data_IF_450256639981
#
_entry.id   IF_450256639981
#
_cell.length_a   1.000
_cell.length_b   1.000
_cell.length_c   1.000
_cell.angle_alpha   90.00
_cell.angle_beta   90.00
_cell.angle_gamma   90.00
#
_symmetry.space_group_name_H-M   'P 1'
#
loop_
_entity.id
_entity.type
_entity.pdbx_description
1 polymer ?
#
# COMPACT_ATOMS: atom_id res chain seq x y z
N UNK A 1 -11.71 9.92 -9.91
CA UNK A 1 -10.69 9.24 -9.30
C UNK A 1 -11.50 9.57 -7.91
N UNK A 2 -11.93 9.07 -7.32
CA UNK A 2 -12.04 9.30 -5.72
C UNK A 2 -11.10 9.53 -5.01
N UNK A 3 -10.55 10.66 -4.21
CA UNK A 3 -9.45 10.64 -3.46
C UNK A 3 -9.97 11.61 -1.80
N UNK A 4 -9.94 10.25 -0.93
CA UNK A 4 -10.21 10.92 0.19
C UNK A 4 -9.09 11.83 0.69
N UNK A 5 -8.57 13.17 1.13
CA UNK A 5 -8.01 14.43 1.87
C UNK A 5 -8.34 14.43 2.91
N UNK A 6 -7.30 13.42 4.19
CA UNK A 6 -7.34 14.01 5.66
C UNK A 6 -6.93 14.50 5.93
N UNK A 7 -6.89 16.03 6.45
CA UNK A 7 -6.08 17.19 6.62
C UNK A 7 -7.07 18.58 7.19
N UNK A 8 -5.86 19.08 8.89
CA UNK A 8 -7.00 19.99 9.43
C UNK A 8 -6.67 20.94 8.94
N UNK A 9 -5.38 21.70 8.17
CA UNK A 9 -4.87 23.02 7.73
C UNK A 9 -5.58 23.20 6.46
N UNK A 10 -6.33 24.19 7.03
CA UNK A 10 -7.44 24.70 5.53
C UNK A 10 -6.27 25.37 4.26
N UNK A 11 -5.30 25.73 4.77
CA UNK A 11 -4.16 26.11 3.71
C UNK A 11 -3.23 24.82 3.13
N UNK A 12 -3.32 24.13 3.59
CA UNK A 12 -2.70 22.55 2.84
C UNK A 12 -3.89 22.05 2.20
N UNK A 13 -5.35 21.83 3.14
CA UNK A 13 -6.53 21.09 2.26
C UNK A 13 -6.50 21.66 1.04
N UNK A 14 -7.08 23.49 0.73
CA UNK A 14 -7.36 24.20 -0.24
C UNK A 14 -6.40 23.80 -1.44
N UNK A 15 -5.19 23.95 -1.30
CA UNK A 15 -3.79 23.97 -2.03
C UNK A 15 -4.18 22.27 -2.48
N UNK A 16 -4.23 21.82 -1.77
CA UNK A 16 -4.14 20.26 -2.71
C UNK A 16 -5.44 20.22 -3.80
N UNK A 17 -6.57 20.30 -3.24
CA UNK A 17 -8.34 20.03 -3.46
C UNK A 17 -7.60 21.05 -4.89
N UNK A 18 -7.05 22.12 -4.80
CA UNK A 18 -7.40 22.79 -6.15
C UNK A 18 -6.36 22.14 -7.00
N UNK A 19 -5.15 21.72 -6.75
CA UNK A 19 -4.21 20.95 -7.69
C UNK A 19 -4.38 19.75 -8.24
N UNK A 20 -4.89 19.00 -6.77
CA UNK A 20 -5.47 17.48 -7.41
C UNK A 20 -6.70 17.89 -7.79
N UNK A 21 -8.01 18.44 -7.79
CA UNK A 21 -8.86 18.77 -8.63
C UNK A 21 -8.82 19.13 -10.23
N UNK A 22 -7.84 20.07 -10.69
CA UNK A 22 -7.43 20.46 -12.03
C UNK A 22 -6.49 19.07 -12.20
N UNK A 23 -5.64 18.85 -12.12
CA UNK A 23 -5.27 17.49 -12.16
C UNK A 23 -6.62 15.54 -12.34
N UNK A 24 -7.63 16.23 -12.49
CA UNK A 24 -8.62 15.96 -12.91
C UNK A 24 -9.00 14.47 -11.65
N UNK A 25 -8.76 14.24 -10.50
CA UNK A 25 -9.54 13.90 -9.13
C UNK A 25 -10.15 14.37 -8.74
N UNK A 26 -11.40 13.55 -7.91
CA UNK A 26 -12.84 14.10 -7.27
C UNK A 26 -12.20 14.06 -5.91
N UNK A 27 -12.05 15.33 -5.15
CA UNK A 27 -11.67 15.28 -4.36
C UNK A 27 -12.73 15.59 -3.12
N UNK A 28 -12.46 14.82 -2.05
CA UNK A 28 -13.49 14.80 -0.78
C UNK A 28 -12.67 14.84 0.58
N UNK A 29 -12.95 16.28 1.18
CA UNK A 29 -12.21 16.25 2.44
C UNK A 29 -12.66 15.66 3.85
N UNK A 30 -11.96 15.61 4.24
CA UNK A 30 -12.16 15.16 6.28
C UNK A 30 -11.63 16.41 6.99
N UNK A 31 -11.81 17.05 8.02
CA UNK A 31 -10.93 18.05 8.18
C UNK A 31 -10.57 17.39 9.53
N UNK A 32 -10.57 16.11 9.75
CA UNK A 32 -10.74 15.11 11.35
C UNK A 32 -10.56 13.54 11.16
N UNK A 33 -9.79 13.10 11.98
CA UNK A 33 -10.23 11.42 11.59
C UNK A 33 -11.31 11.17 12.07
N UNK A 34 -12.03 11.14 12.63
CA UNK A 34 -13.84 10.79 12.94
C UNK A 34 -14.53 11.07 11.73
N UNK A 35 -14.45 12.13 11.64
CA UNK A 35 -15.36 12.61 9.57
C UNK A 35 -14.41 11.66 8.33
N UNK A 36 -12.87 11.50 8.65
CA UNK A 36 -12.57 10.47 7.65
C UNK A 36 -13.12 9.25 7.63
N UNK A 37 -13.15 8.69 9.38
CA UNK A 37 -13.85 7.74 9.50
C UNK A 37 -15.46 7.41 9.30
N UNK A 38 -15.95 8.31 9.66
CA UNK A 38 -17.59 8.48 9.02
C UNK A 38 -17.69 8.23 7.26
N UNK A 39 -16.50 9.11 6.64
CA UNK A 39 -17.11 8.80 5.28
C UNK A 39 -16.18 7.55 4.42
N UNK A 40 -15.50 7.17 5.30
CA UNK A 40 -15.11 5.55 4.70
C UNK A 40 -16.06 4.25 5.07
N UNK A 41 -17.01 4.66 5.93
CA UNK A 41 -18.07 3.88 6.29
C UNK A 41 -19.47 4.31 4.97
N UNK A 42 -19.08 5.51 4.35
CA UNK A 42 -20.10 5.67 3.48
C UNK A 42 -20.08 5.28 2.10
N UNK A 43 -18.48 5.94 1.76
CA UNK A 43 -18.12 6.06 0.29
C UNK A 43 -16.62 5.22 0.24
N UNK A 44 -16.69 4.79 -0.81
CA UNK A 44 -15.57 4.40 -1.63
C UNK A 44 -14.57 5.23 -2.03
N UNK A 45 -13.25 4.91 -2.06
CA UNK A 45 -12.38 6.03 -2.37
C UNK A 45 -11.64 4.99 -3.13
N UNK A 46 -11.05 5.41 -4.34
CA UNK A 46 -9.59 4.98 -4.92
C UNK A 46 -7.91 5.04 -4.32
N UNK A 47 -7.92 6.08 -3.57
CA UNK A 47 -6.89 6.67 -2.29
C UNK A 47 -7.29 7.13 -1.32
N UNK A 48 -6.56 7.59 -0.01
CA UNK A 48 -6.57 8.09 0.86
C UNK A 48 -5.25 9.17 1.07
N UNK A 49 -5.43 9.96 1.29
CA UNK A 49 -4.03 10.95 1.63
C UNK A 49 -4.56 11.55 2.73
N UNK A 50 -3.56 11.28 3.78
CA UNK A 50 -3.79 11.48 5.29
C UNK A 50 -2.11 11.96 6.37
N UNK A 51 -2.51 13.23 6.76
CA UNK A 51 -2.00 13.52 8.02
C UNK A 51 -2.00 12.87 9.18
N UNK A 52 -0.52 12.82 9.66
CA UNK A 52 -0.89 11.82 10.69
C UNK A 52 -0.99 12.86 11.63
N UNK A 53 -0.33 14.29 11.73
CA UNK A 53 -1.01 15.20 12.93
C UNK A 53 -2.53 16.19 12.64
N UNK A 54 -3.49 14.84 12.86
CA UNK A 54 -4.45 15.28 12.99
C UNK A 54 -5.26 15.22 14.47
N UNK A 55 -6.03 16.26 15.11
CA UNK A 55 -6.36 16.81 16.41
C UNK A 55 -7.38 15.50 16.37
N UNK A 56 -7.64 14.76 17.89
CA UNK A 56 -8.55 13.71 17.98
C UNK A 56 -7.87 11.98 17.60
N UNK A 57 -8.56 11.83 16.80
CA UNK A 57 -8.33 10.68 15.64
C UNK A 57 -7.28 11.03 15.04
N UNK A 58 -5.85 10.79 15.46
CA UNK A 58 -5.01 10.76 15.01
C UNK A 58 -4.94 9.79 13.64
N UNK A 59 -3.85 10.23 12.63
CA UNK A 59 -3.35 9.58 11.40
C UNK A 59 -3.37 8.08 11.43
N UNK A 60 -2.21 7.82 12.46
CA UNK A 60 -2.02 6.45 12.89
C UNK A 60 -2.68 5.62 13.28
N UNK A 61 -3.58 5.72 14.61
CA UNK A 61 -4.63 4.79 15.10
C UNK A 61 -5.73 5.14 13.88
N UNK A 62 -6.20 6.02 13.10
CA UNK A 62 -6.82 5.99 11.64
C UNK A 62 -6.78 4.79 10.94
N UNK A 63 -5.45 4.89 10.78
CA UNK A 63 -4.85 3.84 9.78
C UNK A 63 -5.24 2.15 10.08
N UNK A 64 -4.76 2.01 11.50
CA UNK A 64 -5.12 1.09 12.23
C UNK A 64 -6.43 0.49 11.76
N UNK A 65 -7.46 1.35 12.27
CA UNK A 65 -8.82 1.06 12.28
C UNK A 65 -9.02 1.31 10.62
N UNK A 66 -8.36 1.43 10.35
CA UNK A 66 -9.10 0.93 8.54
C UNK A 66 -8.48 -0.01 8.12
N UNK A 67 -7.32 -0.49 8.04
CA UNK A 67 -6.59 -1.84 8.32
C UNK A 67 -7.21 -2.58 8.92
N UNK A 68 -7.57 -2.93 10.26
CA UNK A 68 -8.62 -3.66 11.00
C UNK A 68 -9.82 -3.96 10.42
N UNK A 69 -10.20 -3.11 9.57
CA UNK A 69 -12.05 -3.01 9.28
C UNK A 69 -11.74 -3.90 8.09
N UNK A 70 -10.84 -4.35 7.33
CA UNK A 70 -10.27 -5.44 6.36
C UNK A 70 -10.47 -3.70 5.31
N UNK A 71 -10.54 -2.46 5.30
CA UNK A 71 -10.77 -1.49 4.17
C UNK A 71 -9.05 -1.67 3.93
N UNK A 72 -8.75 -2.12 2.29
CA UNK A 72 -7.63 -2.25 2.01
C UNK A 72 -7.35 -0.86 0.73
N UNK A 73 -8.02 0.00 0.91
CA UNK A 73 -7.68 1.19 0.32
C UNK A 73 -6.24 1.89 0.74
N UNK A 74 -5.48 2.01 -0.69
CA UNK A 74 -4.07 2.78 -0.64
C UNK A 74 -3.89 3.78 0.19
N UNK A 75 -3.20 4.13 1.38
CA UNK A 75 -2.83 5.16 2.32
C UNK A 75 -1.43 5.56 1.93
N UNK A 76 -1.38 6.64 1.29
CA UNK A 76 -0.71 7.85 1.07
C UNK A 76 -0.54 8.93 2.38
N UNK A 77 0.54 8.87 3.40
CA UNK A 77 0.57 9.24 4.39
C UNK A 77 1.59 10.65 3.88
N UNK A 78 1.27 12.04 4.35
CA UNK A 78 1.86 13.15 3.99
C UNK A 78 2.01 13.77 5.37
N UNK A 79 3.21 13.95 5.97
CA UNK A 79 3.51 14.31 7.38
C UNK A 79 4.51 15.72 7.45
N UNK A 80 4.70 16.07 7.92
CA UNK A 80 6.26 16.67 8.85
C UNK A 80 7.41 15.70 9.22
N UNK A 81 6.61 14.65 9.76
CA UNK A 81 7.42 13.68 10.50
C UNK A 81 8.35 13.64 9.58
N UNK A 82 9.47 13.64 9.61
CA UNK A 82 10.65 12.96 8.90
C UNK A 82 11.66 12.40 9.52
N UNK A 83 11.31 11.53 10.63
CA UNK A 83 12.51 10.75 11.12
C UNK A 83 12.21 9.21 10.87
N UNK A 84 13.20 8.18 10.27
CA UNK A 84 13.16 6.97 9.68
C UNK A 84 12.03 6.13 10.89
N UNK A 85 12.08 6.48 11.81
CA UNK A 85 11.15 5.62 12.60
C UNK A 85 9.87 6.01 12.54
N UNK A 86 9.11 7.10 12.33
CA UNK A 86 7.85 7.59 12.37
C UNK A 86 6.91 6.96 10.81
N UNK A 87 8.46 6.97 9.69
CA UNK A 87 7.67 6.41 8.74
C UNK A 87 7.88 5.14 8.45
N UNK A 88 8.42 4.34 9.11
CA UNK A 88 8.89 3.03 9.42
C UNK A 88 7.33 2.43 10.25
N UNK A 89 7.33 3.07 11.27
CA UNK A 89 6.00 2.86 12.07
C UNK A 89 4.53 2.95 11.26
N UNK A 90 4.69 4.18 10.42
CA UNK A 90 3.60 4.48 9.38
C UNK A 90 2.89 2.96 8.68
N UNK A 91 4.20 2.93 7.86
CA UNK A 91 4.03 1.48 7.05
C UNK A 91 4.01 0.50 7.76
N UNK A 92 4.65 0.22 9.08
CA UNK A 92 4.10 -1.60 9.83
C UNK A 92 2.75 -1.39 10.29
N UNK A 93 2.06 0.39 10.69
CA UNK A 93 0.78 0.08 10.73
C UNK A 93 0.01 -0.13 9.42
N UNK A 94 0.28 -0.41 8.19
CA UNK A 94 -0.49 -0.96 7.19
C UNK A 94 -0.97 0.61 6.23
N UNK A 95 0.07 1.63 6.46
CA UNK A 95 0.56 2.68 5.01
C UNK A 95 0.87 2.24 4.03
N UNK A 96 0.29 2.42 2.76
CA UNK A 96 1.14 1.61 1.63
C UNK A 96 2.39 3.07 1.44
N UNK A 97 2.50 3.91 1.74
CA UNK A 97 3.65 5.01 1.06
C UNK A 97 3.59 6.17 2.20
N UNK A 98 4.90 6.49 2.20
CA UNK A 98 5.34 8.26 2.57
C UNK A 98 5.60 9.45 2.06
N UNK A 99 5.00 10.40 2.30
CA UNK A 99 5.46 11.51 1.32
C UNK A 99 5.74 12.58 2.84
N UNK A 100 7.08 12.87 2.98
CA UNK A 100 7.29 13.89 3.84
C UNK A 100 7.12 15.76 3.63
N UNK A 101 6.57 16.08 3.96
CA UNK A 101 6.33 17.59 3.87
C UNK A 101 7.81 18.23 4.12
N UNK A 102 7.93 19.26 3.87
CA UNK A 102 7.44 20.22 1.82
C UNK A 102 8.33 19.10 1.11
N UNK A 103 6.65 19.07 -0.14
CA UNK A 103 7.44 17.90 -1.34
C UNK A 103 6.41 18.44 -2.19
N UNK A 104 7.29 17.93 -3.12
CA UNK A 104 6.86 18.41 -4.78
C UNK A 104 5.46 17.92 -5.70
N UNK A 105 5.00 18.93 -5.93
CA UNK A 105 2.85 18.64 -6.10
C UNK A 105 3.32 17.23 -7.45
N UNK A 106 4.04 17.38 -7.68
CA UNK A 106 4.63 16.32 -9.31
C UNK A 106 4.95 14.87 -8.27
N UNK A 107 5.32 14.93 -7.47
CA UNK A 107 6.21 13.44 -6.80
C UNK A 107 5.01 13.30 -5.92
N UNK A 108 3.67 13.86 -5.20
CA UNK A 108 3.14 13.87 -4.94
C UNK A 108 1.66 12.86 -6.17
N UNK A 109 1.05 13.48 -7.16
CA UNK A 109 0.71 12.92 -8.66
C UNK A 109 1.40 11.41 -9.05
N UNK A 110 2.75 11.58 -8.81
CA UNK A 110 3.48 10.92 -9.38
C UNK A 110 3.01 9.15 -8.33
N UNK A 111 3.27 9.22 -6.95
CA UNK A 111 2.68 8.48 -5.70
C UNK A 111 1.49 7.88 -6.05
N UNK A 112 0.60 8.87 -6.13
CA UNK A 112 -0.83 8.76 -6.44
C UNK A 112 -1.12 7.76 -7.60
N UNK A 113 -0.84 8.11 -8.52
CA UNK A 113 -0.74 7.05 -9.85
C UNK A 113 0.11 5.75 -10.01
N UNK A 114 1.47 5.99 -8.41
CA UNK A 114 2.04 4.64 -8.67
C UNK A 114 0.83 3.53 -7.72
N UNK A 115 0.36 4.40 -6.63
CA UNK A 115 -0.64 3.17 -5.54
C UNK A 115 -1.64 2.97 -6.47
N UNK A 116 -2.62 4.13 -7.26
CA UNK A 116 -3.98 3.59 -7.87
C UNK A 116 -3.63 2.62 -9.46
N UNK A 117 -2.38 2.14 -9.98
CA UNK A 117 -2.30 1.73 -11.13
C UNK A 117 -3.10 0.76 -11.45
N UNK A 118 -4.18 0.22 -11.03
CA UNK A 118 -5.10 -0.55 -11.00
C UNK A 118 -5.54 -0.75 -12.31
N UNK A 119 -5.91 0.23 -13.09
CA UNK A 119 -6.79 0.49 -14.05
C UNK A 119 -6.34 1.32 -15.59
N UNK A 120 -5.06 0.87 -15.35
CA UNK A 120 -4.30 1.76 -16.89
C UNK A 120 -3.37 0.81 -17.52
N UNK A 121 -3.39 -0.26 -17.53
CA UNK A 121 -2.48 -0.86 -18.91
C UNK A 121 -2.73 -2.42 -19.29
N UNK A 122 -3.75 -1.88 -20.72
CA UNK A 122 -4.07 -3.14 -21.40
C UNK A 122 -2.99 -2.47 -22.29
N UNK A 123 -2.26 -3.51 -22.88
CA UNK A 123 -1.18 -3.67 -24.06
C UNK A 123 0.06 -4.31 -23.38
N UNK A 124 0.39 -5.31 -23.76
CA UNK A 124 1.67 -5.88 -24.27
C UNK A 124 1.82 -7.41 -23.84
N UNK A 125 1.05 -8.51 -25.06
CA UNK A 125 1.13 -9.88 -24.32
C UNK A 125 2.54 -10.43 -24.45
N UNK A 126 2.64 -10.75 -23.65
CA UNK A 126 3.86 -12.03 -23.15
C UNK A 126 4.03 -12.87 -22.13
N UNK A 127 3.69 -11.53 -21.20
CA UNK A 127 3.84 -12.66 -19.64
C UNK A 127 2.76 -11.92 -18.25
N UNK A 128 1.64 -12.64 -19.39
CA UNK A 128 0.45 -11.83 -18.23
C UNK A 128 0.09 -13.25 -17.31
N UNK A 129 0.52 -13.78 -17.09
CA UNK A 129 0.32 -14.40 -16.07
C UNK A 129 1.37 -15.02 -15.23
N UNK A 130 1.78 -15.22 -13.59
CA UNK A 130 2.83 -15.89 -12.94
C UNK A 130 1.59 -16.37 -11.84
N UNK A 131 2.38 -17.35 -12.21
CA UNK A 131 1.71 -19.21 -11.30
C UNK A 131 2.52 -19.70 -10.75
N UNK A 132 2.32 -20.41 -9.23
CA UNK A 132 2.76 -20.99 -8.20
C UNK A 132 1.58 -22.33 -7.88
N UNK A 133 1.91 -23.34 -8.43
CA UNK A 133 1.16 -24.57 -7.49
C UNK A 133 -0.72 -23.72 -7.94
N UNK A 134 -1.49 -23.47 -7.12
CA UNK A 134 -3.23 -22.91 -7.54
C UNK A 134 -2.92 -21.72 -7.26
N UNK A 135 -1.81 -21.15 -6.85
CA UNK A 135 -2.44 -19.48 -7.50
C UNK A 135 -1.80 -18.83 -8.61
N UNK A 136 -2.51 -17.87 -8.91
CA UNK A 136 -2.20 -17.36 -9.96
C UNK A 136 -2.19 -15.82 -9.84
N UNK A 137 -1.14 -14.95 -10.57
CA UNK A 137 -1.64 -13.75 -11.08
C UNK A 137 -2.25 -13.26 -12.27
N UNK A 138 -3.29 -12.48 -12.54
CA UNK A 138 -3.28 -11.65 -13.87
C UNK A 138 -2.11 -10.34 -13.56
N UNK A 139 -1.06 -10.28 -14.04
CA UNK A 139 -0.62 -8.97 -13.99
C UNK A 139 -1.47 -7.52 -14.89
N UNK A 140 -1.92 -7.88 -15.82
CA UNK A 140 -2.57 -7.36 -16.46
C UNK A 140 -4.30 -6.72 -15.52
N UNK A 141 -5.07 -7.63 -15.02
CA UNK A 141 -5.74 -7.27 -14.50
C UNK A 141 -5.64 -7.07 -12.89
N UNK A 142 -4.77 -7.46 -12.32
CA UNK A 142 -3.71 -7.37 -11.10
C UNK A 142 -4.63 -8.05 -10.14
N UNK A 143 -4.97 -9.06 -10.93
CA UNK A 143 -6.09 -9.86 -9.95
C UNK A 143 -5.41 -11.18 -9.50
N UNK A 144 -5.47 -11.31 -8.14
CA UNK A 144 -4.93 -13.04 -7.84
C UNK A 144 -6.14 -14.14 -7.69
N UNK A 145 -5.43 -15.23 -7.94
CA UNK A 145 -6.78 -15.88 -7.90
C UNK A 145 -6.05 -17.51 -7.27
N UNK A 146 -6.40 -18.06 -6.27
CA UNK A 146 -6.26 -19.45 -5.64
C UNK A 146 -7.16 -20.36 -5.83
N UNK A 147 -7.15 -21.14 -6.16
CA UNK A 147 -7.98 -22.84 -6.75
C UNK A 147 -9.32 -22.05 -7.47
N UNK A 148 -9.13 -20.94 -8.53
CA UNK A 148 -9.85 -19.98 -9.23
C UNK A 148 -10.88 -18.98 -8.06
N UNK A 149 -10.57 -18.65 -7.49
CA UNK A 149 -11.41 -18.20 -6.31
C UNK A 149 -10.23 -16.69 -6.27
N UNK A 150 -10.33 -15.87 -6.64
CA UNK A 150 -9.78 -13.94 -6.13
C UNK A 150 -10.09 -13.93 -4.51
N UNK A 151 -8.67 -13.22 -4.14
CA UNK A 151 -8.05 -13.12 -3.00
C UNK A 151 -7.83 -11.64 -3.07
N UNK A 152 -8.20 -10.47 -2.69
CA UNK A 152 -8.22 -8.99 -2.58
C UNK A 152 -7.04 -8.56 -2.32
N UNK A 153 -5.84 -8.50 -2.18
CA UNK A 153 -4.67 -7.61 -1.92
C UNK A 153 -4.65 -6.25 -1.85
N UNK A 154 -4.40 -5.30 -0.83
CA UNK A 154 -3.82 -3.96 -0.51
C UNK A 154 -2.87 -3.93 -1.69
N UNK A 155 -3.11 -2.55 -2.88
CA UNK A 155 -1.21 -2.48 -3.69
C UNK A 155 0.22 -2.88 -3.54
N UNK A 156 0.00 -2.48 -1.94
CA UNK A 156 1.45 -2.95 -1.32
C UNK A 156 1.81 -4.40 -1.57
N UNK A 157 0.45 -5.18 -0.82
CA UNK A 157 0.54 -6.89 -0.79
C UNK A 157 0.75 -7.47 -2.25
N UNK A 158 -0.22 -6.80 -2.82
CA UNK A 158 -0.14 -7.21 -3.94
C UNK A 158 1.46 -6.96 -4.96
N UNK A 159 1.47 -5.70 -4.54
CA UNK A 159 3.00 -5.26 -5.33
C UNK A 159 4.37 -6.38 -4.71
N UNK A 160 4.29 -6.53 -3.57
CA UNK A 160 5.30 -7.61 -2.52
C UNK A 160 4.94 -9.18 -3.30
N UNK A 161 3.83 -9.76 -3.26
CA UNK A 161 3.50 -10.82 -3.85
C UNK A 161 3.50 -10.88 -5.07
N UNK A 162 3.77 -10.12 -6.05
CA UNK A 162 4.16 -10.34 -7.44
C UNK A 162 5.45 -9.58 -7.74
N UNK A 163 6.26 -9.27 -6.98
CA UNK A 163 7.33 -9.32 -6.54
C UNK A 163 8.06 -10.41 -6.30
N UNK A 164 7.64 -11.29 -5.21
CA UNK A 164 8.21 -12.83 -4.84
C UNK A 164 7.96 -14.09 -5.69
N UNK A 165 6.27 -13.47 -6.53
CA UNK A 165 6.29 -14.13 -8.02
C UNK A 165 7.10 -14.46 -9.02
N UNK A 166 7.44 -13.09 -9.58
CA UNK A 166 9.04 -13.13 -10.40
C UNK A 166 10.11 -13.50 -10.17
N UNK A 167 10.42 -13.73 -8.77
CA UNK A 167 11.54 -14.11 -8.43
C UNK A 167 11.75 -15.50 -7.81
N UNK A 168 10.39 -16.65 -8.32
CA UNK A 168 10.20 -17.82 -7.92
C UNK A 168 11.25 -18.53 -7.54
N UNK A 169 11.61 -19.36 -6.39
CA UNK A 169 12.65 -19.89 -6.11
C UNK A 169 14.19 -19.18 -6.33
N UNK A 170 14.29 -18.05 -5.89
CA UNK A 170 15.37 -17.28 -5.43
C UNK A 170 14.79 -16.84 -4.10
N UNK A 171 16.05 -16.46 -3.69
CA UNK A 171 16.26 -15.95 -2.11
C UNK A 171 16.08 -14.82 -1.76
N UNK A 172 15.24 -13.97 -1.46
CA UNK A 172 15.25 -12.14 -1.36
C UNK A 172 15.48 -11.90 -0.43
N UNK A 173 16.75 -10.96 -0.10
CA UNK A 173 16.49 -10.89 1.53
C UNK A 173 15.64 -8.86 1.82
N UNK A 174 15.29 -8.89 2.40
CA UNK A 174 15.27 -8.48 3.52
C UNK A 174 15.08 -6.44 3.07
N UNK A 175 16.40 -6.42 2.43
CA UNK A 175 16.78 -5.18 2.26
C UNK A 175 16.51 -4.73 0.59
N UNK A 176 16.53 -6.58 -0.13
CA UNK A 176 16.20 -6.09 -1.59
C UNK A 176 14.32 -6.32 -1.72
N UNK A 177 13.60 -6.85 -1.19
CA UNK A 177 12.77 -6.62 -0.40
C UNK A 177 12.06 -5.26 -0.78
N UNK A 178 12.65 -4.29 0.78
CA UNK A 178 12.35 -3.45 1.17
C UNK A 178 12.60 -2.27 0.25
N UNK A 179 13.53 -2.11 -0.48
CA UNK A 179 14.09 -1.26 -1.76
C UNK A 179 13.10 -1.17 -3.09
N UNK A 180 13.03 -2.38 -3.81
CA UNK A 180 11.86 -3.01 -4.75
C UNK A 180 10.56 -2.76 -4.34
N UNK A 181 9.84 -2.79 -3.40
CA UNK A 181 8.62 -3.01 -2.90
C UNK A 181 8.49 -1.17 -2.49
N UNK A 182 9.25 -0.90 -1.80
CA UNK A 182 8.73 0.32 -1.12
C UNK A 182 9.78 1.57 -1.50
N UNK A 183 10.90 1.75 -1.96
CA UNK A 183 11.82 2.54 -2.43
C UNK A 183 12.46 2.62 -1.47
N UNK A 184 13.10 2.04 -0.54
CA UNK A 184 13.74 2.77 0.70
C UNK A 184 14.92 1.86 0.39
N UNK A 185 15.96 3.16 1.06
CA UNK A 185 17.44 2.42 1.17
C UNK A 185 17.64 2.59 2.41
N UNK A 186 16.93 1.85 3.35
CA UNK A 186 16.96 1.62 4.87
C UNK A 186 18.21 0.64 5.44
N UNK A 187 19.32 0.41 6.56
CA UNK A 187 20.06 -0.36 6.63
C UNK A 187 19.10 -0.60 8.58
N UNK A 188 19.14 -2.34 8.37
CA UNK A 188 18.41 -2.35 9.48
C UNK A 188 17.94 -2.70 10.64
N UNK A 189 16.33 -1.86 10.36
CA UNK A 189 15.39 -2.18 11.51
C UNK A 189 13.93 -2.02 11.09
N UNK A 190 13.82 -2.74 9.95
CA UNK A 190 12.56 -2.68 9.69
C UNK A 190 11.55 -3.89 9.47
N UNK A 191 10.77 -4.00 10.61
CA UNK A 191 10.10 -5.00 10.43
C UNK A 191 8.73 -4.92 9.28
N UNK A 192 8.69 -4.59 8.64
CA UNK A 192 7.56 -3.94 7.55
C UNK A 192 7.33 -4.86 6.30
N UNK A 193 8.63 -5.76 5.90
CA UNK A 193 8.84 -6.77 5.29
C UNK A 193 7.92 -7.61 5.58
N UNK A 194 8.60 -7.87 6.74
CA UNK A 194 7.89 -9.05 8.10
C UNK A 194 6.53 -9.08 8.18
N UNK A 195 5.79 -7.66 8.40
CA UNK A 195 4.47 -7.50 8.99
C UNK A 195 3.71 -8.01 7.76
N UNK A 196 4.22 -7.01 6.54
CA UNK A 196 3.47 -7.30 5.02
C UNK A 196 3.63 -8.91 4.69
N UNK A 197 4.97 -9.70 4.73
CA UNK A 197 4.53 -11.32 4.77
C UNK A 197 3.48 -11.37 5.13
N UNK A 198 3.51 -10.87 6.54
CA UNK A 198 2.57 -12.11 7.36
C UNK A 198 1.01 -11.51 6.94
N UNK A 199 0.88 -10.68 6.64
CA UNK A 199 -0.39 -10.14 5.50
C UNK A 199 -0.42 -11.06 4.50
N UNK A 200 0.55 -10.98 3.57
CA UNK A 200 0.21 -12.02 2.42
C UNK A 200 0.09 -13.36 2.58
N UNK A 201 0.90 -13.98 3.40
CA UNK A 201 1.08 -15.27 4.31
C UNK A 201 -0.78 -15.88 4.49
N UNK A 202 -1.10 -14.49 5.75
CA UNK A 202 -2.49 -14.96 6.35
C UNK A 202 -3.46 -15.01 5.10
N UNK A 203 -3.53 -14.64 3.75
CA UNK A 203 -4.44 -14.45 2.52
C UNK A 203 -3.98 -15.86 1.83
N UNK A 204 -2.59 -16.46 1.82
CA UNK A 204 -2.82 -17.25 0.45
C UNK A 204 -1.91 -18.56 0.88
N UNK A 205 -1.71 -18.54 2.48
CA UNK A 205 -1.06 -19.82 3.08
C UNK A 205 -2.56 -20.40 3.48
N UNK A 206 -2.81 -21.70 3.38
CA UNK A 206 -3.74 -22.43 4.01
C UNK A 206 -3.12 -23.56 4.77
N UNK A 207 -3.76 -23.87 5.41
CA UNK A 207 -3.22 -24.52 6.84
C UNK A 207 -2.11 -25.76 6.98
N UNK A 208 -2.10 -26.28 5.40
CA UNK A 208 -1.04 -27.54 5.27
C UNK A 208 -0.66 -27.04 4.22
N UNK A 209 -0.21 -25.85 3.53
CA UNK A 209 0.61 -25.80 2.50
C UNK A 209 0.87 -24.44 2.78
N UNK A 210 2.21 -24.03 2.66
CA UNK A 210 3.10 -22.54 2.50
C UNK A 210 3.79 -22.35 1.74
N UNK A 211 3.38 -21.06 0.98
CA UNK A 211 3.81 -20.68 -0.53
C UNK A 211 5.48 -19.92 -0.01
N UNK A 212 5.63 -18.89 1.15
CA UNK A 212 6.03 -17.88 1.53
C UNK A 212 7.03 -18.73 2.70
N UNK A 213 8.21 -18.97 2.15
CA UNK A 213 9.26 -19.97 3.41
C UNK A 213 10.26 -18.48 3.74
N UNK A 214 10.48 -18.76 5.19
CA UNK A 214 11.46 -18.21 5.74
C UNK A 214 13.10 -18.44 5.59
N UNK A 215 14.12 -18.13 5.28
CA UNK A 215 15.46 -18.24 5.23
C UNK A 215 16.37 -17.46 6.14
N UNK A 216 15.81 -18.44 7.65
CA UNK A 216 16.41 -17.75 8.72
C UNK A 216 17.88 -16.58 8.44
N UNK A 217 17.64 -15.52 8.86
CA UNK A 217 19.34 -14.71 8.60
C UNK A 217 19.37 -13.92 7.55
N UNK A 218 18.60 -14.27 6.47
CA UNK A 218 18.64 -13.88 5.06
C UNK A 218 17.12 -13.17 4.26
N UNK A 219 16.37 -13.85 4.82
CA UNK A 219 14.61 -13.11 3.89
C UNK A 219 13.81 -14.23 3.44
N UNK A 220 13.12 -13.86 2.51
CA UNK A 220 12.20 -15.03 1.81
C UNK A 220 12.29 -15.87 0.59
N UNK A 221 11.52 -16.59 0.47
CA UNK A 221 11.50 -17.07 -0.98
C UNK A 221 10.00 -18.11 -0.76
N UNK A 222 9.77 -17.90 -2.23
CA UNK A 222 8.34 -18.34 -2.34
C UNK A 222 8.60 -19.40 -3.55
N UNK A 223 8.26 -20.58 -3.38
CA UNK A 223 8.03 -22.10 -3.89
C UNK A 223 6.86 -22.92 -4.45
N UNK A 224 6.80 -23.95 -4.93
CA UNK A 224 5.90 -24.40 -4.80
C UNK A 224 5.79 -25.67 -3.98
#
# INVERSE_FOLDING_TARGET
MNVLLVEDDQRISNFLIKGLSEAGYDMTLADSGEKARELLHTYDFDIILMDIMLPGLDGMQLTQIIRFKGNYTPILVLSALNSPDDKIKMLDLGADDYLSKPFHFEELISRIKALTRRNKLSYQKEDQYLSCADITIDTDLHKVTQNGKEIEFSPTEYKLFTFLMENKNKVLSRTHILHKVWGIDFDNSTNVVDVYISYVRNKIDETEHKFIHTVKGTGYLIKD
#
